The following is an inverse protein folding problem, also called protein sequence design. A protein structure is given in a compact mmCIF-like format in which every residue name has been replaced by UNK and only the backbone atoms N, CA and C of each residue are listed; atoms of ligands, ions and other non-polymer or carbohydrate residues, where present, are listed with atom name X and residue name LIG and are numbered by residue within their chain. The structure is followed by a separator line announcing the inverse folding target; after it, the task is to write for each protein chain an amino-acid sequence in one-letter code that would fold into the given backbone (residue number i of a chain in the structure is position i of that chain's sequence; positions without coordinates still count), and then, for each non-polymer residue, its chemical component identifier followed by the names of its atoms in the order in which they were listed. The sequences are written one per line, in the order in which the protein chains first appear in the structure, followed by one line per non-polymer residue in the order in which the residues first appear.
data_IF_078781387677
#
_entry.id   IF_078781387677
#
_cell.length_a   1.000
_cell.length_b   1.000
_cell.length_c   1.000
_cell.angle_alpha   90.00
_cell.angle_beta   90.00
_cell.angle_gamma   90.00
#
_symmetry.space_group_name_H-M   'P 1'
#
loop_
_entity.id
_entity.type
_entity.pdbx_description
1 polymer ?
#
# COMPACT_ATOMS: atom_id res chain seq x y z
N UNK A 1 -55.44 45.75 -35.33
CA UNK A 1 -55.23 46.06 -34.37
C UNK A 1 -53.64 45.92 -33.52
N UNK A 2 -53.66 47.21 -33.55
CA UNK A 2 -51.78 46.88 -32.82
C UNK A 2 -51.98 46.79 -31.50
N UNK A 3 -51.54 45.62 -31.02
CA UNK A 3 -51.64 45.27 -29.35
C UNK A 3 -50.19 45.81 -28.66
N UNK A 4 -50.37 47.27 -28.14
CA UNK A 4 -49.06 47.86 -27.76
C UNK A 4 -49.11 47.16 -26.50
N UNK A 5 -48.11 46.15 -26.53
CA UNK A 5 -47.32 45.91 -25.22
C UNK A 5 -47.33 46.67 -23.98
N UNK A 6 -47.90 46.73 -22.66
CA UNK A 6 -47.63 47.98 -22.06
C UNK A 6 -46.38 47.79 -21.59
N UNK A 7 -45.38 49.06 -20.87
CA UNK A 7 -44.10 48.95 -20.53
C UNK A 7 -44.22 47.88 -19.08
N UNK A 8 -45.19 48.24 -18.81
CA UNK A 8 -45.09 47.00 -16.82
C UNK A 8 -44.17 45.59 -17.45
N UNK A 9 -45.07 44.80 -18.91
CA UNK A 9 -44.66 43.74 -18.99
C UNK A 9 -43.49 43.54 -19.76
N UNK A 10 -43.13 44.54 -20.38
CA UNK A 10 -41.67 44.33 -21.12
C UNK A 10 -40.80 44.41 -19.54
N UNK A 11 -40.66 45.22 -18.98
CA UNK A 11 -39.60 45.39 -17.71
C UNK A 11 -39.84 44.14 -16.96
N UNK A 12 -41.07 43.20 -16.55
CA UNK A 12 -41.15 41.99 -16.57
C UNK A 12 -40.28 41.39 -16.85
N UNK A 13 -40.04 41.01 -18.31
CA UNK A 13 -39.86 40.24 -18.81
C UNK A 13 -37.89 40.57 -19.11
N UNK A 14 -37.50 41.72 -19.07
CA UNK A 14 -36.17 41.89 -19.27
C UNK A 14 -35.73 41.52 -17.38
N UNK A 15 -36.20 42.07 -16.42
CA UNK A 15 -36.25 41.64 -15.12
C UNK A 15 -35.83 40.23 -15.18
N UNK A 16 -36.70 39.35 -15.47
CA UNK A 16 -36.61 38.32 -15.27
C UNK A 16 -36.26 37.07 -16.33
N UNK A 17 -35.53 37.64 -17.31
CA UNK A 17 -34.19 37.48 -17.79
C UNK A 17 -33.20 36.90 -17.29
N UNK A 18 -32.98 38.54 -17.09
CA UNK A 18 -31.76 38.77 -16.15
C UNK A 18 -31.36 38.41 -14.76
N UNK A 19 -32.18 38.14 -14.57
CA UNK A 19 -32.46 37.36 -12.96
C UNK A 19 -32.04 36.23 -13.02
N UNK A 20 -32.97 35.20 -14.38
CA UNK A 20 -32.24 33.74 -14.63
C UNK A 20 -31.03 33.38 -15.56
N UNK A 21 -30.90 34.84 -16.18
CA UNK A 21 -29.41 34.39 -16.45
C UNK A 21 -28.18 34.82 -15.64
N UNK A 22 -28.26 35.61 -14.56
CA UNK A 22 -27.82 35.38 -13.26
C UNK A 22 -27.57 34.53 -12.52
N UNK A 23 -28.71 33.61 -12.12
CA UNK A 23 -28.47 32.82 -11.39
C UNK A 23 -28.11 31.43 -12.12
N UNK A 24 -28.45 31.50 -13.65
CA UNK A 24 -27.81 30.05 -13.99
C UNK A 24 -26.35 30.39 -14.48
N UNK A 25 -25.82 31.59 -14.39
CA UNK A 25 -23.91 31.71 -14.57
C UNK A 25 -23.77 31.57 -12.89
N UNK A 26 -23.99 32.28 -11.96
CA UNK A 26 -23.76 32.07 -10.76
C UNK A 26 -24.07 30.10 -9.75
N UNK A 27 -24.60 29.28 -10.49
CA UNK A 27 -25.18 27.79 -10.40
C UNK A 27 -23.94 27.32 -11.05
N UNK A 28 -23.88 27.62 -12.66
CA UNK A 28 -22.60 26.74 -13.27
C UNK A 28 -21.18 27.44 -12.97
N UNK A 29 -20.86 28.47 -12.18
CA UNK A 29 -19.98 28.77 -11.64
C UNK A 29 -19.40 28.17 -10.32
N UNK A 30 -20.52 28.14 -9.28
CA UNK A 30 -20.50 27.42 -8.15
C UNK A 30 -20.21 25.86 -8.05
N UNK A 31 -20.92 25.16 -9.33
CA UNK A 31 -20.92 23.71 -9.35
C UNK A 31 -19.50 23.37 -9.93
N UNK A 32 -18.43 24.32 -10.60
CA UNK A 32 -17.24 24.45 -11.17
C UNK A 32 -16.20 24.01 -10.17
N UNK A 33 -16.74 25.31 -9.19
CA UNK A 33 -15.56 25.62 -8.22
C UNK A 33 -15.67 24.28 -6.99
N UNK A 34 -17.14 24.10 -6.80
CA UNK A 34 -17.46 22.91 -5.81
C UNK A 34 -16.68 21.54 -6.50
N UNK A 35 -16.82 21.40 -7.71
CA UNK A 35 -16.29 20.12 -8.53
C UNK A 35 -14.82 20.01 -8.07
N UNK A 36 -13.92 20.88 -8.55
CA UNK A 36 -13.01 21.39 -8.56
C UNK A 36 -12.20 21.15 -7.05
N UNK A 37 -12.99 22.19 -6.19
CA UNK A 37 -12.36 21.48 -4.91
C UNK A 37 -12.56 20.26 -3.97
N UNK A 38 -13.50 19.65 -4.43
CA UNK A 38 -13.57 18.27 -3.50
C UNK A 38 -12.40 17.86 -4.58
N UNK A 39 -12.47 17.49 -6.02
CA UNK A 39 -11.58 16.70 -6.51
C UNK A 39 -10.06 17.19 -5.99
N UNK A 40 -9.44 17.95 -5.79
CA UNK A 40 -8.41 18.68 -5.19
C UNK A 40 -8.37 18.23 -4.01
N UNK A 41 -9.38 18.23 -2.85
CA UNK A 41 -9.11 17.77 -1.60
C UNK A 41 -9.47 15.91 -1.66
N UNK A 42 -9.64 15.15 -2.31
CA UNK A 42 -9.22 14.07 -2.59
C UNK A 42 -8.52 13.65 -2.86
N UNK A 43 -7.76 14.29 -3.96
CA UNK A 43 -6.36 13.76 -4.25
C UNK A 43 -5.09 14.20 -3.42
N UNK A 44 -4.97 14.91 -2.40
CA UNK A 44 -4.02 15.51 -1.50
C UNK A 44 -4.58 14.17 -0.34
N UNK A 45 -5.88 13.87 -0.02
CA UNK A 45 -6.24 12.73 0.78
C UNK A 45 -6.09 11.42 0.03
N UNK A 46 -6.12 11.20 -1.03
CA UNK A 46 -5.66 9.63 -1.48
C UNK A 46 -4.40 9.64 -1.23
N UNK A 47 -3.25 10.70 -1.62
CA UNK A 47 -2.32 10.54 -1.88
C UNK A 47 -1.32 10.51 -0.39
N UNK A 48 -2.11 11.10 0.52
CA UNK A 48 -1.83 11.34 1.85
C UNK A 48 -2.10 9.35 2.48
N UNK A 49 -3.06 9.08 2.05
CA UNK A 49 -3.36 7.63 2.56
C UNK A 49 -2.27 7.03 1.86
N UNK A 50 -1.78 6.71 0.73
CA UNK A 50 -0.96 6.15 0.24
C UNK A 50 0.01 6.24 0.05
N UNK A 51 0.59 7.42 0.87
CA UNK A 51 1.74 7.88 1.68
C UNK A 51 2.48 6.60 2.93
N UNK A 52 0.89 7.05 4.12
CA UNK A 52 0.86 6.29 5.40
C UNK A 52 1.02 5.02 5.35
N UNK A 53 0.09 4.29 4.20
CA UNK A 53 0.09 2.86 3.95
C UNK A 53 1.68 2.67 3.50
N UNK A 54 2.09 3.14 2.63
CA UNK A 54 3.82 3.02 2.45
C UNK A 54 4.81 2.99 3.25
N UNK A 55 4.36 3.63 4.54
CA UNK A 55 5.24 4.03 5.66
C UNK A 55 5.20 2.53 6.74
N UNK A 56 3.84 2.83 6.92
CA UNK A 56 3.34 1.53 7.85
C UNK A 56 3.88 0.20 6.99
N UNK A 57 4.23 -0.11 5.83
CA UNK A 57 4.80 -1.20 5.30
C UNK A 57 5.73 -1.04 5.39
N UNK A 58 6.88 -0.28 5.36
CA UNK A 58 8.12 -0.08 4.92
C UNK A 58 8.37 -0.31 6.34
N UNK A 59 7.59 0.03 7.60
CA UNK A 59 8.12 -0.17 8.91
C UNK A 59 8.03 -1.77 9.26
N UNK A 60 7.07 -2.20 9.20
CA UNK A 60 6.63 -3.26 9.01
C UNK A 60 7.73 -4.53 8.36
N UNK A 61 8.14 -4.00 7.19
CA UNK A 61 9.05 -4.89 6.21
C UNK A 61 10.39 -4.90 7.13
N UNK A 62 10.56 -3.60 7.48
CA UNK A 62 12.42 -3.34 8.08
C UNK A 62 12.35 -3.80 9.84
N UNK A 63 11.07 -4.22 10.40
CA UNK A 63 10.67 -4.76 11.46
C UNK A 63 10.82 -6.62 11.02
N UNK A 64 10.59 -6.91 9.97
CA UNK A 64 10.40 -8.51 9.80
C UNK A 64 12.07 -8.66 9.46
N UNK A 65 12.87 -7.92 8.74
CA UNK A 65 14.36 -7.98 8.47
C UNK A 65 15.01 -8.19 9.84
N UNK A 66 14.94 -7.15 10.58
CA UNK A 66 15.59 -6.92 12.22
C UNK A 66 15.27 -8.23 12.90
N UNK A 67 13.97 -8.81 12.39
CA UNK A 67 13.54 -10.19 13.59
C UNK A 67 14.34 -11.09 12.92
N UNK A 68 14.76 -11.46 11.42
CA UNK A 68 15.00 -12.21 10.57
C UNK A 68 16.77 -12.45 11.38
N UNK A 69 17.19 -11.13 10.97
CA UNK A 69 19.22 -10.96 11.40
C UNK A 69 18.91 -11.27 13.01
N UNK A 70 18.16 -10.64 13.71
CA UNK A 70 17.97 -11.35 15.07
C UNK A 70 18.38 -13.07 15.15
N UNK A 71 17.83 -13.86 14.51
CA UNK A 71 17.32 -15.09 14.07
C UNK A 71 19.05 -15.72 13.85
N UNK A 72 19.03 -14.77 12.67
CA UNK A 72 20.64 -15.19 11.76
C UNK A 72 21.57 -15.57 12.62
N UNK A 73 21.75 -14.06 13.92
CA UNK A 73 22.54 -13.83 14.77
C UNK A 73 22.68 -15.07 15.90
N UNK A 74 21.22 -15.73 16.03
CA UNK A 74 21.37 -16.47 17.06
C UNK A 74 22.98 -17.87 17.30
N UNK A 75 23.38 -17.57 18.16
CA UNK A 75 24.77 -18.54 18.95
C UNK A 75 24.42 -19.89 17.83
N UNK A 76 23.02 -20.28 18.15
CA UNK A 76 22.93 -21.98 17.96
C UNK A 76 23.26 -22.26 16.28
N UNK A 77 22.54 -21.12 15.53
CA UNK A 77 23.08 -21.23 13.99
C UNK A 77 24.45 -20.79 13.60
N UNK A 78 25.07 -19.96 14.40
CA UNK A 78 26.71 -20.24 13.95
C UNK A 78 27.64 -20.89 14.61
N UNK A 79 27.29 -21.73 15.40
CA UNK A 79 28.05 -23.28 16.16
C UNK A 79 28.49 -23.78 15.03
N UNK A 80 29.89 -23.69 14.70
CA UNK A 80 30.07 -24.78 13.82
C UNK A 80 30.54 -26.20 14.39
N UNK A 81 30.16 -26.76 15.30
CA UNK A 81 29.72 -27.76 16.18
C UNK A 81 28.35 -28.58 15.73
N UNK A 82 27.68 -27.52 15.21
CA UNK A 82 26.49 -28.34 14.89
C UNK A 82 26.03 -28.67 13.30
N UNK A 83 25.60 -29.51 13.34
CA UNK A 83 25.09 -29.61 11.73
C UNK A 83 23.88 -28.62 11.40
N UNK A 84 24.07 -28.68 10.08
CA UNK A 84 22.74 -27.95 9.45
C UNK A 84 21.42 -28.67 9.33
N UNK A 85 21.29 -30.14 10.09
CA UNK A 85 19.95 -30.42 9.89
C UNK A 85 19.45 -30.21 11.51
N UNK A 86 20.42 -30.32 12.55
CA UNK A 86 20.31 -29.79 13.75
C UNK A 86 19.88 -28.79 13.62
N UNK A 87 20.39 -27.36 13.08
CA UNK A 87 20.04 -25.81 12.92
C UNK A 87 18.42 -25.97 11.83
N UNK A 88 18.34 -27.15 11.25
CA UNK A 88 16.91 -26.87 10.74
C UNK A 88 16.12 -27.40 11.78
N UNK A 89 15.92 -28.44 12.68
CA UNK A 89 15.33 -28.82 13.71
C UNK A 89 14.86 -27.27 14.56
N UNK A 90 16.25 -26.97 14.87
CA UNK A 90 15.71 -25.55 15.94
C UNK A 90 14.93 -24.87 14.63
N UNK A 91 15.32 -24.05 13.94
CA UNK A 91 14.19 -23.12 13.07
C UNK A 91 12.97 -23.57 12.42
N UNK A 92 12.60 -25.27 12.99
CA UNK A 92 11.09 -25.46 12.90
C UNK A 92 11.02 -25.36 13.94
N UNK A 93 11.23 -25.71 15.16
CA UNK A 93 10.85 -25.29 16.38
C UNK A 93 10.28 -23.92 16.67
N UNK A 94 10.98 -23.02 16.47
CA UNK A 94 11.00 -21.73 16.21
C UNK A 94 9.90 -21.61 15.44
N UNK A 95 9.73 -22.18 14.60
CA UNK A 95 8.72 -21.34 13.78
C UNK A 95 7.42 -22.28 13.97
N UNK A 96 7.30 -22.94 14.57
CA UNK A 96 6.02 -23.89 15.10
C UNK A 96 5.02 -23.26 16.24
N UNK A 97 6.53 -22.57 17.25
CA UNK A 97 6.52 -21.44 18.38
C UNK A 97 5.44 -20.34 18.39
N UNK A 98 6.31 -19.63 17.03
CA UNK A 98 5.24 -18.12 16.62
C UNK A 98 4.87 -18.26 15.38
N UNK A 99 3.35 -17.69 15.51
CA UNK A 99 2.63 -17.53 14.37
C UNK A 99 3.21 -16.71 13.55
N UNK A 100 4.23 -16.04 13.83
CA UNK A 100 4.94 -15.10 13.06
C UNK A 100 5.58 -15.79 11.63
N UNK A 101 6.01 -17.08 11.28
CA UNK A 101 6.61 -17.61 10.73
C UNK A 101 5.60 -18.92 10.19
N UNK A 102 5.38 -19.51 8.88
CA UNK A 102 4.85 -20.16 8.19
C UNK A 102 5.97 -21.56 7.94
N UNK A 103 7.21 -20.86 8.21
CA UNK A 103 8.19 -21.64 8.09
C UNK A 103 9.69 -21.60 8.12
N UNK A 104 10.78 -21.67 8.29
CA UNK A 104 12.03 -21.32 8.58
C UNK A 104 13.14 -22.31 8.44
N UNK A 105 13.75 -22.20 6.92
CA UNK A 105 14.58 -23.25 6.94
C UNK A 105 16.33 -22.31 6.51
N UNK A 106 17.18 -23.11 6.32
CA UNK A 106 18.17 -22.76 6.63
C UNK A 106 19.20 -23.52 5.03
N UNK A 107 19.89 -22.85 4.60
CA UNK A 107 20.60 -22.94 3.19
C UNK A 107 22.20 -23.05 3.11
N UNK A 108 22.36 -23.62 2.69
CA UNK A 108 24.43 -23.27 2.41
C UNK A 108 25.02 -22.31 1.51
N UNK A 109 25.85 -22.00 1.55
CA UNK A 109 26.59 -21.24 0.56
C UNK A 109 26.58 -21.87 -0.84
N UNK A 110 26.30 -22.80 -1.02
CA UNK A 110 26.29 -23.39 -2.26
C UNK A 110 24.50 -23.84 -2.79
N UNK A 111 23.42 -23.73 -2.15
CA UNK A 111 22.40 -23.42 -2.21
C UNK A 111 21.94 -24.83 -1.71
N UNK A 112 22.26 -25.34 -0.66
CA UNK A 112 21.71 -26.47 -0.53
C UNK A 112 20.86 -26.65 0.40
N UNK A 113 19.57 -26.66 0.76
CA UNK A 113 18.91 -26.39 1.75
C UNK A 113 18.74 -27.95 2.95
N UNK A 114 19.08 -27.14 3.75
CA UNK A 114 18.47 -29.20 4.44
C UNK A 114 17.26 -29.05 5.42
N UNK A 115 16.74 -29.99 5.22
CA UNK A 115 15.66 -30.36 6.24
C UNK A 115 15.67 -30.98 7.59
N UNK A 116 14.62 -30.85 8.57
CA UNK A 116 14.54 -31.56 9.70
C UNK A 116 14.54 -32.81 9.91
N UNK A 117 13.75 -33.56 8.88
CA UNK A 117 13.76 -34.83 8.98
C UNK A 117 15.24 -35.57 7.65
N UNK A 118 16.29 -34.60 7.63
CA UNK A 118 17.87 -35.27 7.13
C UNK A 118 17.39 -35.02 5.43
N UNK A 119 16.28 -34.46 5.37
CA UNK A 119 16.31 -34.66 3.47
C UNK A 119 17.43 -33.53 3.10
N UNK A 120 17.70 -33.39 1.76
CA UNK A 120 18.51 -32.56 1.06
C UNK A 120 17.64 -31.91 0.16
N UNK A 121 17.42 -30.61 0.06
CA UNK A 121 16.87 -29.80 -1.39
C UNK A 121 17.79 -29.13 -1.86
N UNK A 122 18.43 -29.15 -3.52
CA UNK A 122 18.99 -27.94 -4.23
C UNK A 122 18.19 -27.19 -4.42
N UNK A 123 18.72 -25.30 -3.79
CA UNK A 123 17.61 -24.78 -4.16
C UNK A 123 18.28 -23.63 -5.25
N UNK A 124 19.42 -23.83 -5.47
CA UNK A 124 20.27 -23.22 -5.96
C UNK A 124 19.61 -22.30 -7.18
N UNK A 125 18.95 -23.21 -7.84
CA UNK A 125 17.58 -22.83 -8.91
C UNK A 125 16.87 -21.78 -8.38
N UNK A 126 16.53 -21.44 -7.30
CA UNK A 126 15.34 -20.73 -7.14
C UNK A 126 15.54 -19.54 -6.78
N UNK A 127 14.55 -18.78 -7.65
CA UNK A 127 14.64 -17.69 -8.31
C UNK A 127 14.50 -16.07 -7.16
N UNK A 128 14.58 -16.22 -5.91
CA UNK A 128 14.48 -15.16 -4.81
C UNK A 128 16.04 -14.86 -4.50
N UNK A 129 17.65 -15.17 -5.19
CA UNK A 129 18.40 -14.94 -5.08
C UNK A 129 18.97 -13.70 -6.09
N UNK A 130 17.92 -13.45 -7.18
CA UNK A 130 17.84 -12.49 -8.57
C UNK A 130 17.72 -10.77 -7.81
N UNK A 131 17.40 -10.44 -7.00
CA UNK A 131 17.78 -9.27 -6.08
C UNK A 131 18.51 -9.18 -5.67
N UNK A 132 19.63 -8.47 -5.82
CA UNK A 132 21.16 -7.62 -4.87
C UNK A 132 20.03 -6.68 -3.90
N UNK A 133 20.35 -6.78 -2.51
CA UNK A 133 19.56 -6.02 -1.85
C UNK A 133 20.60 -4.58 -2.23
#
# INVERSE_FOLDING_TARGET
MKKRFSLRYRLILIFGILIAAAGTTEGLLAIRIARKAVTEKIEVHLMGKARDTAEILDGKVMQWFQLLEGIARAPLLRDSGLSYQEKAVMLQALADSDSAFQKLNIVDKKGIGYLPDGRISDISAIKYKKYPL
#
